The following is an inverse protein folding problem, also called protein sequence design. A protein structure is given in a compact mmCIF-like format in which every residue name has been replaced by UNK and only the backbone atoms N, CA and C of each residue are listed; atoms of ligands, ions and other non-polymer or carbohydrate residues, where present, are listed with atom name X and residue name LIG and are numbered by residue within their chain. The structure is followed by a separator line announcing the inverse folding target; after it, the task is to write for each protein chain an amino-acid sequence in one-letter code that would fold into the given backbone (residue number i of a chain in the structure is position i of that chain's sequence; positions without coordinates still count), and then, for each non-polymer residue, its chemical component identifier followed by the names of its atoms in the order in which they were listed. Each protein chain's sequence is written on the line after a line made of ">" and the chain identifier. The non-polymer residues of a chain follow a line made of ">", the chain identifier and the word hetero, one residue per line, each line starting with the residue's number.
data_IF_575028559899
#
_entry.id   IF_575028559899
#
_cell.length_a   1.000
_cell.length_b   1.000
_cell.length_c   1.000
_cell.angle_alpha   90.00
_cell.angle_beta   90.00
_cell.angle_gamma   90.00
#
_symmetry.space_group_name_H-M   'P 1'
#
loop_
_entity.id
_entity.type
_entity.pdbx_description
1 polymer ?
#
# COMPACT_ATOMS: atom_id res chain seq x y z
N UNK A 1 -0.23 3.57 -14.01
CA UNK A 1 0.91 3.03 -14.80
C UNK A 1 1.66 4.60 -14.51
N UNK A 2 2.93 4.47 -14.14
CA UNK A 2 4.04 5.41 -13.66
C UNK A 2 4.62 5.98 -15.14
N UNK A 3 3.90 7.41 -15.79
CA UNK A 3 3.94 8.19 -17.03
C UNK A 3 5.75 8.44 -16.80
N UNK A 4 6.85 8.00 -15.92
CA UNK A 4 7.93 8.70 -15.83
C UNK A 4 9.30 7.40 -16.06
N UNK A 5 10.51 8.36 -16.50
CA UNK A 5 11.30 7.67 -17.09
C UNK A 5 12.45 8.11 -15.85
N UNK A 6 13.14 6.43 -15.90
CA UNK A 6 14.73 6.68 -15.05
C UNK A 6 15.91 6.44 -15.91
N UNK A 7 17.40 7.31 -15.18
CA UNK A 7 18.16 6.86 -15.97
C UNK A 7 18.87 6.68 -15.05
N UNK A 8 19.78 5.45 -14.73
CA UNK A 8 20.51 5.23 -13.36
C UNK A 8 21.92 5.33 -14.31
N UNK A 9 23.47 6.01 -13.92
CA UNK A 9 24.44 5.79 -14.47
C UNK A 9 25.67 5.52 -13.43
N UNK A 10 26.10 4.72 -13.90
CA UNK A 10 27.42 4.12 -12.91
C UNK A 10 28.56 4.00 -14.10
N UNK A 11 29.78 4.08 -13.60
CA UNK A 11 30.79 3.86 -14.12
C UNK A 11 31.16 2.60 -14.07
N UNK A 12 30.69 2.11 -12.50
CA UNK A 12 30.85 0.16 -12.15
C UNK A 12 29.84 -0.79 -12.87
N UNK A 13 30.42 -1.65 -13.53
CA UNK A 13 29.90 -2.53 -14.41
C UNK A 13 28.62 -3.27 -13.37
N UNK A 14 29.46 -3.56 -12.48
CA UNK A 14 28.91 -4.69 -11.30
C UNK A 14 27.46 -3.86 -10.80
N UNK A 15 27.98 -2.54 -10.26
CA UNK A 15 26.72 -1.71 -10.26
C UNK A 15 25.58 -1.36 -11.27
N UNK A 16 26.01 -1.22 -12.22
CA UNK A 16 25.41 -1.24 -13.59
C UNK A 16 24.41 -2.35 -13.64
N UNK A 17 24.86 -3.76 -13.63
CA UNK A 17 24.17 -4.95 -13.43
C UNK A 17 23.28 -5.25 -12.81
N UNK A 18 23.69 -4.60 -11.19
CA UNK A 18 22.58 -4.70 -10.05
C UNK A 18 20.87 -3.62 -10.19
N UNK A 19 21.47 -2.99 -10.92
CA UNK A 19 20.30 -1.47 -11.06
C UNK A 19 19.65 -2.08 -12.57
N UNK A 20 20.20 -2.40 -13.49
CA UNK A 20 19.08 -3.13 -14.61
C UNK A 20 18.87 -4.69 -13.92
N UNK A 21 18.93 -5.39 -13.35
CA UNK A 21 18.38 -6.20 -12.63
C UNK A 21 16.99 -5.47 -11.88
N UNK A 22 17.27 -5.25 -10.82
CA UNK A 22 16.57 -4.59 -9.71
C UNK A 22 15.23 -3.75 -10.84
N UNK A 23 15.56 -2.29 -11.76
CA UNK A 23 14.83 -2.15 -12.49
C UNK A 23 13.40 -2.58 -13.16
N UNK A 24 14.31 -3.45 -14.14
CA UNK A 24 13.68 -4.74 -14.61
C UNK A 24 12.53 -5.29 -13.65
N UNK A 25 12.46 -5.79 -12.45
CA UNK A 25 11.77 -6.49 -11.27
C UNK A 25 10.90 -5.50 -10.93
N UNK A 26 11.00 -3.93 -10.78
CA UNK A 26 10.86 -2.92 -9.46
C UNK A 26 10.24 -2.17 -10.09
N UNK A 27 10.49 -1.50 -11.40
CA UNK A 27 10.30 -0.25 -12.13
C UNK A 27 9.32 -0.80 -13.53
N UNK A 28 7.94 -0.46 -13.04
CA UNK A 28 7.11 0.05 -14.50
C UNK A 28 7.12 0.56 -15.33
N UNK A 29 7.82 1.68 -15.29
CA UNK A 29 7.82 2.96 -16.23
C UNK A 29 9.17 2.49 -17.17
N UNK A 30 9.85 3.50 -17.83
CA UNK A 30 11.06 3.24 -19.31
C UNK A 30 11.82 3.76 -18.21
N UNK A 31 13.05 2.75 -18.29
CA UNK A 31 14.43 3.40 -17.58
C UNK A 31 15.37 2.65 -18.78
N UNK A 32 16.94 3.39 -18.28
CA UNK A 32 18.32 3.11 -19.11
C UNK A 32 19.01 3.06 -17.79
N UNK A 33 20.15 2.28 -17.81
CA UNK A 33 21.41 2.13 -17.41
C UNK A 33 23.01 2.03 -18.33
N UNK A 34 23.99 3.41 -17.72
CA UNK A 34 24.56 3.94 -18.34
C UNK A 34 26.04 3.84 -17.86
N UNK A 35 26.85 3.63 -18.44
CA UNK A 35 28.50 3.92 -17.66
C UNK A 35 28.89 5.29 -17.70
N UNK A 36 28.45 6.48 -18.83
CA UNK A 36 28.31 7.46 -18.54
C UNK A 36 27.41 8.81 -18.42
N UNK A 37 27.50 9.81 -18.17
CA UNK A 37 26.57 10.90 -18.42
C UNK A 37 26.27 11.25 -19.82
N UNK A 38 27.76 10.85 -20.67
CA UNK A 38 28.10 10.92 -22.16
C UNK A 38 27.03 9.74 -23.06
N UNK A 39 26.62 9.04 -22.32
CA UNK A 39 26.72 7.59 -23.04
C UNK A 39 25.28 7.59 -24.55
N UNK A 40 25.43 7.65 -25.60
CA UNK A 40 24.94 6.83 -26.45
C UNK A 40 23.55 6.75 -26.28
N UNK A 41 23.43 5.35 -25.41
CA UNK A 41 22.10 5.30 -24.78
C UNK A 41 21.40 6.09 -23.72
N UNK A 42 21.85 7.69 -23.42
CA UNK A 42 20.69 8.56 -23.10
C UNK A 42 20.33 9.61 -24.25
N UNK A 43 20.78 9.47 -25.84
CA UNK A 43 20.92 10.04 -26.47
C UNK A 43 19.13 10.05 -26.91
N UNK A 44 18.07 10.88 -27.18
CA UNK A 44 16.86 11.00 -27.30
C UNK A 44 15.84 10.27 -26.18
N UNK A 45 16.76 9.77 -25.05
CA UNK A 45 15.72 9.28 -24.12
C UNK A 45 15.81 10.49 -23.31
N UNK A 46 14.03 10.71 -22.75
CA UNK A 46 13.80 11.47 -21.62
C UNK A 46 13.49 10.43 -20.24
N UNK A 47 14.47 11.72 -19.59
CA UNK A 47 14.85 11.57 -18.39
C UNK A 47 14.07 12.65 -17.50
N UNK A 48 12.88 11.85 -16.46
CA UNK A 48 12.37 12.54 -15.24
C UNK A 48 12.76 12.43 -14.16
N UNK A 49 13.71 11.45 -13.90
CA UNK A 49 14.57 11.62 -13.02
C UNK A 49 16.32 10.85 -12.69
N UNK A 50 16.98 11.10 -12.34
CA UNK A 50 18.47 10.69 -12.93
C UNK A 50 18.79 10.14 -11.52
N UNK A 51 19.47 8.98 -11.14
CA UNK A 51 20.05 8.67 -10.30
C UNK A 51 21.83 8.33 -10.52
N UNK A 52 22.64 8.94 -10.01
CA UNK A 52 24.32 9.49 -10.46
C UNK A 52 25.14 8.64 -9.95
N UNK A 53 25.65 7.56 -10.08
CA UNK A 53 27.19 7.09 -8.79
C UNK A 53 28.21 7.50 -8.99
N UNK A 54 28.38 8.55 -7.97
CA UNK A 54 30.26 9.46 -8.09
C UNK A 54 30.91 8.40 -6.90
N UNK A 55 30.64 7.61 -6.57
CA UNK A 55 30.96 7.15 -5.45
C UNK A 55 32.87 6.61 -5.74
N UNK A 56 32.65 5.79 -6.86
CA UNK A 56 34.11 5.43 -7.84
C UNK A 56 33.83 6.05 -8.94
N UNK A 57 35.47 6.50 -9.53
CA UNK A 57 35.80 6.08 -10.80
C UNK A 57 34.98 7.25 -11.70
N UNK A 58 34.55 8.34 -10.84
CA UNK A 58 33.85 9.28 -11.62
C UNK A 58 34.16 9.88 -12.60
N UNK A 59 33.58 10.30 -14.10
CA UNK A 59 34.73 10.93 -15.21
C UNK A 59 34.64 12.39 -14.64
N UNK A 60 34.11 13.04 -14.28
CA UNK A 60 34.44 14.79 -14.36
C UNK A 60 32.87 15.63 -14.05
N UNK A 61 33.16 16.44 -12.38
CA UNK A 61 32.93 16.53 -11.69
C UNK A 61 31.99 18.39 -12.63
N UNK A 62 32.93 18.52 -13.63
CA UNK A 62 32.66 20.16 -14.64
C UNK A 62 31.56 19.39 -15.29
N UNK A 63 31.27 17.90 -15.74
CA UNK A 63 30.59 17.51 -16.78
C UNK A 63 29.01 17.45 -16.20
N UNK A 64 29.63 16.48 -15.10
CA UNK A 64 28.51 16.62 -13.97
C UNK A 64 27.26 17.80 -13.71
N UNK A 65 28.12 18.74 -13.51
CA UNK A 65 27.28 19.97 -13.11
C UNK A 65 26.58 20.84 -14.33
N UNK A 66 27.18 20.43 -15.88
CA UNK A 66 26.71 20.94 -17.30
C UNK A 66 25.40 19.88 -17.03
N UNK A 67 25.60 18.52 -17.27
CA UNK A 67 24.59 17.70 -16.89
C UNK A 67 23.00 18.31 -16.04
N UNK A 68 23.38 18.58 -14.88
CA UNK A 68 22.50 18.52 -13.55
C UNK A 68 21.66 19.53 -13.91
N UNK A 69 22.22 20.75 -15.49
CA UNK A 69 21.59 21.62 -15.73
C UNK A 69 20.62 21.38 -16.39
N UNK A 70 20.18 20.44 -16.95
CA UNK A 70 19.46 20.11 -17.81
C UNK A 70 17.74 20.18 -16.63
N UNK A 71 16.70 21.01 -17.42
CA UNK A 71 15.61 21.78 -16.83
C UNK A 71 14.58 20.18 -16.51
N UNK A 72 14.67 19.27 -17.71
CA UNK A 72 13.56 18.42 -17.98
C UNK A 72 13.78 17.34 -17.28
N UNK A 73 14.96 17.13 -16.19
CA UNK A 73 15.44 16.24 -15.15
C UNK A 73 14.29 16.39 -13.46
N UNK A 74 12.90 16.20 -13.25
CA UNK A 74 12.67 16.68 -12.01
C UNK A 74 13.51 16.13 -10.66
N UNK A 75 14.05 15.38 -10.71
CA UNK A 75 15.27 14.91 -9.90
C UNK A 75 16.19 14.45 -10.05
N UNK A 76 17.21 15.06 -9.31
CA UNK A 76 18.82 14.16 -9.64
C UNK A 76 19.76 13.31 -7.97
N UNK A 77 19.49 12.32 -7.81
CA UNK A 77 20.00 11.62 -6.49
C UNK A 77 21.85 11.19 -7.53
N UNK A 78 22.50 11.91 -6.29
CA UNK A 78 23.76 11.69 -6.43
C UNK A 78 24.10 10.85 -5.69
N UNK A 79 24.80 9.33 -5.78
CA UNK A 79 25.28 8.66 -4.99
C UNK A 79 27.21 8.80 -4.35
N UNK A 80 27.49 9.12 -3.05
CA UNK A 80 28.70 9.45 -2.90
C UNK A 80 29.53 9.38 -1.86
N UNK A 81 30.94 9.08 -1.93
CA UNK A 81 32.17 8.32 -0.85
C UNK A 81 31.97 9.08 0.19
N UNK A 82 32.06 9.38 1.11
CA UNK A 82 32.44 9.62 2.66
C UNK A 82 33.20 11.58 2.38
N UNK A 83 33.83 11.05 1.77
CA UNK A 83 34.99 12.46 1.43
C UNK A 83 34.68 12.99 0.54
N UNK A 84 33.61 13.07 -0.33
CA UNK A 84 33.71 13.82 -1.50
C UNK A 84 31.90 14.97 -1.68
N UNK A 85 31.15 15.01 0.06
CA UNK A 85 30.40 15.64 0.27
C UNK A 85 30.33 17.06 0.06
N UNK A 86 31.24 17.75 0.83
CA UNK A 86 31.24 19.30 0.72
C UNK A 86 31.50 19.62 -0.56
N UNK A 87 32.28 18.98 -1.32
CA UNK A 87 32.80 19.51 -2.52
C UNK A 87 31.64 19.39 -3.72
N UNK A 88 30.55 18.57 -3.40
CA UNK A 88 29.17 18.46 -4.30
C UNK A 88 28.37 19.21 -3.67
N UNK A 89 28.32 20.10 -2.32
CA UNK A 89 27.51 20.36 -1.86
C UNK A 89 27.70 22.20 -2.36
N UNK A 90 29.03 22.34 -2.59
CA UNK A 90 29.79 23.54 -3.02
C UNK A 90 29.36 23.54 -4.84
N UNK A 91 29.77 22.67 -5.57
CA UNK A 91 29.09 22.28 -6.74
C UNK A 91 27.45 22.62 -7.23
N UNK A 92 27.06 22.27 -6.08
CA UNK A 92 25.76 22.04 -6.39
C UNK A 92 25.04 23.26 -5.80
N UNK A 93 25.23 24.40 -4.89
CA UNK A 93 24.99 25.34 -4.00
C UNK A 93 23.32 25.98 -4.93
N UNK A 94 23.05 26.42 -5.83
CA UNK A 94 22.50 26.65 -6.68
C UNK A 94 20.76 25.76 -6.61
N UNK A 95 21.20 24.79 -6.70
CA UNK A 95 20.40 23.24 -7.29
C UNK A 95 19.76 22.68 -6.41
N UNK A 96 19.79 22.69 -4.95
CA UNK A 96 19.67 22.02 -3.72
C UNK A 96 18.58 21.25 -4.06
N UNK A 97 17.39 21.89 -4.32
CA UNK A 97 16.11 21.32 -4.35
C UNK A 97 15.76 20.22 -5.16
N UNK A 98 16.60 20.56 -5.94
CA UNK A 98 16.22 19.25 -7.26
C UNK A 98 17.65 18.09 -6.70
N UNK A 99 18.62 18.21 -5.97
CA UNK A 99 19.16 17.42 -5.97
C UNK A 99 19.52 16.69 -4.40
N UNK A 100 19.43 15.42 -4.58
CA UNK A 100 19.75 14.48 -3.23
C UNK A 100 20.85 13.90 -2.91
N UNK A 101 21.92 14.27 -1.81
CA UNK A 101 23.12 13.31 -2.10
C UNK A 101 22.86 12.24 -1.04
N UNK A 102 23.31 10.95 -1.42
CA UNK A 102 23.26 9.66 -0.71
C UNK A 102 24.52 9.55 -0.53
N UNK A 103 24.62 8.59 0.68
CA UNK A 103 26.11 7.97 1.14
C UNK A 103 26.30 6.65 0.58
N UNK A 104 27.20 6.57 -0.19
CA UNK A 104 27.66 4.89 -0.15
C UNK A 104 28.49 4.23 0.76
N UNK A 105 28.09 3.55 1.43
CA UNK A 105 28.85 2.37 2.75
C UNK A 105 29.60 1.90 2.00
N UNK A 106 30.70 1.39 2.49
CA UNK A 106 31.97 0.56 2.05
C UNK A 106 31.64 -0.70 2.11
N UNK A 107 30.08 -1.53 2.53
CA UNK A 107 29.64 -2.95 2.14
C UNK A 107 29.51 -3.53 0.33
N UNK A 108 30.83 -3.52 0.11
CA UNK A 108 29.85 -4.43 -1.14
C UNK A 108 29.47 -5.78 -1.30
N UNK A 109 27.85 -5.11 -0.71
CA UNK A 109 27.21 -6.44 -0.87
C UNK A 109 26.30 -6.34 -2.16
N UNK A 110 25.83 -7.24 -3.04
CA UNK A 110 24.20 -6.49 -3.60
C UNK A 110 23.26 -6.63 -3.22
N UNK A 111 23.17 -6.70 -1.83
CA UNK A 111 21.80 -6.93 -1.36
C UNK A 111 21.78 -5.30 -0.79
N UNK A 112 23.07 -4.68 -0.16
CA UNK A 112 23.30 -3.36 0.25
C UNK A 112 22.91 -2.39 -1.18
N UNK A 113 23.26 -2.54 -2.23
CA UNK A 113 22.97 -1.97 -3.35
C UNK A 113 21.81 -1.73 -3.18
N UNK A 114 20.76 -3.10 -3.16
CA UNK A 114 19.47 -3.20 -3.95
C UNK A 114 18.56 -2.56 -2.93
N UNK A 115 19.46 -2.85 -1.56
CA UNK A 115 18.48 -1.72 -0.03
C UNK A 115 18.25 -0.42 -0.46
N UNK A 116 19.69 -0.06 -0.69
CA UNK A 116 19.41 1.49 -0.74
C UNK A 116 18.77 2.22 -2.25
N UNK A 117 18.90 1.00 -3.38
CA UNK A 117 18.19 1.41 -4.28
C UNK A 117 17.04 1.53 -3.99
N UNK A 118 16.12 0.58 -3.50
CA UNK A 118 14.94 0.16 -2.97
C UNK A 118 13.97 1.30 -2.29
N UNK A 119 14.83 2.15 -1.26
CA UNK A 119 14.33 3.02 -0.35
C UNK A 119 14.44 4.22 -1.44
N UNK A 120 14.97 3.64 -2.39
CA UNK A 120 15.46 5.65 -3.48
C UNK A 120 14.29 5.14 -4.42
N UNK A 121 13.95 4.12 -4.88
CA UNK A 121 12.82 4.30 -5.98
C UNK A 121 11.62 4.12 -5.16
N UNK A 122 11.46 3.93 -3.62
CA UNK A 122 10.04 4.27 -3.01
C UNK A 122 10.44 6.13 -2.93
N UNK A 123 11.16 6.33 -2.66
CA UNK A 123 11.57 8.10 -2.84
C UNK A 123 10.96 8.46 -4.01
N UNK A 124 11.24 8.02 -5.07
CA UNK A 124 10.93 8.60 -6.61
C UNK A 124 9.72 8.29 -7.14
N UNK A 125 9.68 7.05 -6.68
CA UNK A 125 7.90 5.91 -7.47
C UNK A 125 6.87 7.02 -7.28
N UNK A 126 6.03 7.95 -8.40
CA UNK A 126 4.89 8.12 -7.75
C UNK A 126 3.72 7.90 -7.55
N UNK A 127 3.70 6.22 -7.60
CA UNK A 127 3.21 5.16 -6.40
C UNK A 127 3.40 6.04 -4.23
N UNK A 128 4.51 6.45 -4.70
CA UNK A 128 4.86 6.48 -3.01
C UNK A 128 4.15 8.09 -2.41
N UNK A 129 3.37 8.70 -3.71
CA UNK A 129 2.46 9.85 -2.91
C UNK A 129 1.43 9.47 -2.62
N UNK A 130 1.16 7.91 -2.50
CA UNK A 130 0.36 7.81 -1.99
C UNK A 130 0.02 6.90 -0.30
N UNK A 131 0.63 8.03 0.33
CA UNK A 131 0.97 7.53 1.98
C UNK A 131 1.07 6.32 2.09
N UNK A 132 2.59 6.28 2.22
CA UNK A 132 3.32 6.02 4.01
C UNK A 132 3.00 6.52 4.52
N UNK A 133 1.65 7.10 5.43
CA UNK A 133 1.41 7.78 6.57
C UNK A 133 2.77 6.85 7.82
N UNK A 134 2.79 7.86 8.22
CA UNK A 134 3.94 7.02 9.35
C UNK A 134 3.12 6.40 10.48
N UNK A 135 3.21 4.97 10.92
CA UNK A 135 2.58 4.38 12.10
C UNK A 135 2.35 5.45 13.30
N UNK A 136 3.53 6.35 12.87
CA UNK A 136 3.27 7.14 14.06
C UNK A 136 1.96 8.52 14.15
N UNK A 137 1.86 8.57 12.62
CA UNK A 137 0.55 9.40 12.70
C UNK A 137 -0.58 8.83 12.87
N UNK A 138 -0.72 7.57 12.23
CA UNK A 138 -1.68 6.91 12.03
C UNK A 138 -2.55 6.40 14.35
N UNK A 139 -1.01 6.95 14.66
CA UNK A 139 -1.51 6.62 16.34
C UNK A 139 -2.24 7.31 17.01
N UNK A 140 -2.63 8.88 16.05
CA UNK A 140 -3.69 9.64 16.42
C UNK A 140 -4.69 9.31 16.37
N UNK A 141 -5.48 9.11 18.02
CA UNK A 141 -6.56 9.38 17.27
C UNK A 141 -7.99 9.03 16.88
N UNK A 142 -8.34 8.22 15.79
CA UNK A 142 -9.22 8.34 14.91
C UNK A 142 -9.75 7.20 15.57
N UNK A 143 -11.08 7.43 15.65
CA UNK A 143 -11.99 6.54 16.59
C UNK A 143 -12.96 6.19 14.75
N UNK A 144 -12.87 5.12 14.85
CA UNK A 144 -13.62 4.52 13.53
C UNK A 144 -15.12 4.20 13.89
N UNK A 145 -16.15 4.87 13.73
CA UNK A 145 -17.35 4.24 13.53
C UNK A 145 -17.71 2.53 13.02
N UNK A 146 -17.10 2.17 12.15
CA UNK A 146 -17.04 0.79 11.69
C UNK A 146 -16.35 0.78 10.78
N UNK A 147 -15.55 -0.39 10.99
CA UNK A 147 -14.82 -1.36 10.47
C UNK A 147 -15.05 -2.35 9.30
N UNK A 148 -14.36 -2.21 7.80
CA UNK A 148 -15.12 -3.72 6.76
C UNK A 148 -13.87 -3.96 6.31
N UNK A 149 -13.88 -5.03 6.50
CA UNK A 149 -12.67 -6.46 5.57
C UNK A 149 -13.05 -7.38 4.75
N UNK A 150 -12.70 -6.98 3.39
CA UNK A 150 -12.44 -8.29 2.44
C UNK A 150 -11.53 -9.20 2.16
N UNK A 151 -11.49 -10.17 1.52
CA UNK A 151 -10.59 -11.29 2.05
C UNK A 151 -10.90 -12.47 0.88
N UNK A 152 -10.19 -13.08 0.23
CA UNK A 152 -10.50 -14.48 -0.51
C UNK A 152 -9.06 -15.63 -0.07
N UNK A 153 -8.40 -15.64 -1.18
CA UNK A 153 -7.27 -16.46 -1.17
C UNK A 153 -6.19 -16.16 0.09
N UNK A 154 -5.55 -16.71 1.01
CA UNK A 154 -5.01 -16.70 2.06
C UNK A 154 -5.82 -16.14 3.42
N UNK A 155 -7.03 -15.37 2.52
CA UNK A 155 -7.41 -14.23 4.00
C UNK A 155 -8.12 -15.19 5.10
N UNK A 156 -8.50 -16.34 5.03
CA UNK A 156 -8.82 -17.17 5.84
C UNK A 156 -7.77 -17.08 7.28
N UNK A 157 -6.09 -17.32 6.87
CA UNK A 157 -5.17 -17.10 7.97
C UNK A 157 -5.24 -15.73 8.27
N UNK A 158 -4.98 -14.84 7.15
CA UNK A 158 -4.83 -13.56 7.65
C UNK A 158 -6.18 -12.60 8.40
N UNK A 159 -7.09 -12.91 8.25
CA UNK A 159 -8.22 -12.70 9.14
C UNK A 159 -7.88 -13.57 11.07
N UNK A 160 -7.54 -14.70 11.14
CA UNK A 160 -7.73 -15.89 12.19
C UNK A 160 -6.52 -15.02 12.55
N UNK A 161 -4.95 -14.22 12.17
CA UNK A 161 -4.00 -13.12 12.79
C UNK A 161 -4.10 -12.08 13.39
N UNK A 162 -4.77 -11.34 12.77
CA UNK A 162 -5.88 -10.27 12.92
C UNK A 162 -6.40 -10.17 14.17
N UNK A 163 -7.50 -11.46 13.93
CA UNK A 163 -8.76 -11.36 14.80
C UNK A 163 -8.16 -11.89 16.21
N UNK A 164 -7.24 -12.90 16.41
CA UNK A 164 -6.59 -12.88 17.45
C UNK A 164 -6.24 -12.35 18.15
N UNK A 165 -5.58 -11.06 17.90
CA UNK A 165 -4.80 -10.11 18.49
C UNK A 165 -5.70 -9.02 18.88
N UNK A 166 -7.33 -8.44 18.39
CA UNK A 166 -8.03 -8.14 19.07
C UNK A 166 -8.18 -8.21 20.33
N UNK A 167 -8.41 -6.86 20.96
CA UNK A 167 -8.81 -6.57 22.53
C UNK A 167 -10.60 -6.39 22.28
N UNK A 168 -11.51 -6.61 23.26
CA UNK A 168 -12.76 -5.33 23.18
C UNK A 168 -12.13 -3.77 23.60
N UNK A 169 -13.46 -3.28 23.41
CA UNK A 169 -13.78 -1.73 23.40
C UNK A 169 -12.94 -1.44 21.53
N UNK A 170 -13.58 -2.59 20.44
CA UNK A 170 -13.73 -2.54 18.92
C UNK A 170 -15.10 -1.66 18.44
N UNK A 171 -14.97 -1.12 17.67
CA UNK A 171 -16.16 -0.76 16.43
C UNK A 171 -16.35 -2.23 16.21
N UNK A 172 -17.56 -2.22 15.49
CA UNK A 172 -17.81 -2.82 14.55
C UNK A 172 -17.19 -3.27 13.50
N UNK A 173 -16.68 -5.00 13.38
CA UNK A 173 -16.16 -5.20 12.22
C UNK A 173 -17.30 -5.93 11.29
N UNK A 174 -16.87 -5.84 9.69
CA UNK A 174 -18.14 -6.04 8.56
C UNK A 174 -16.97 -6.84 8.11
N UNK A 175 -17.07 -8.14 7.63
CA UNK A 175 -16.36 -8.99 7.01
C UNK A 175 -17.07 -10.04 5.79
N UNK A 176 -16.40 -9.55 4.39
CA UNK A 176 -16.83 -10.69 3.28
C UNK A 176 -15.45 -11.78 2.84
N UNK A 177 -15.54 -12.43 3.11
CA UNK A 177 -14.78 -13.95 3.32
C UNK A 177 -15.40 -14.89 2.00
N UNK A 178 -14.46 -14.87 0.74
CA UNK A 178 -14.81 -15.55 -0.42
C UNK A 178 -14.90 -17.27 -0.37
N UNK A 179 -16.10 -18.07 0.52
CA UNK A 179 -15.76 -18.86 1.35
C UNK A 179 -16.97 -19.91 0.93
N UNK A 180 -16.83 -21.14 0.69
CA UNK A 180 -18.37 -21.77 0.87
C UNK A 180 -19.12 -21.78 1.62
N UNK A 181 -20.20 -22.01 1.67
CA UNK A 181 -21.26 -21.71 3.57
C UNK A 181 -20.74 -22.81 4.08
N UNK A 182 -20.81 -23.84 3.53
CA UNK A 182 -20.19 -25.24 4.82
C UNK A 182 -19.11 -24.58 5.27
N UNK A 183 -18.25 -24.19 4.79
CA UNK A 183 -16.75 -24.17 5.55
C UNK A 183 -16.64 -22.87 6.26
N UNK A 184 -17.41 -22.05 5.96
CA UNK A 184 -17.67 -20.55 6.84
C UNK A 184 -18.50 -21.06 8.22
N UNK A 185 -19.62 -21.79 8.38
CA UNK A 185 -19.92 -22.10 9.71
C UNK A 185 -18.99 -22.03 10.52
N UNK A 186 -17.84 -23.55 9.92
CA UNK A 186 -16.74 -23.77 10.96
C UNK A 186 -15.65 -23.12 11.11
N UNK A 187 -15.18 -22.04 10.13
CA UNK A 187 -14.76 -20.98 10.04
C UNK A 187 -15.04 -19.77 11.18
N UNK A 188 -16.12 -19.70 11.58
CA UNK A 188 -16.70 -18.38 12.07
C UNK A 188 -16.98 -19.43 13.67
N UNK A 189 -17.25 -20.64 14.24
CA UNK A 189 -16.91 -21.21 15.03
C UNK A 189 -15.57 -20.62 15.82
N UNK A 190 -14.61 -21.83 14.78
CA UNK A 190 -12.95 -21.03 15.20
C UNK A 190 -12.78 -20.22 15.57
N UNK A 191 -12.68 -18.73 14.93
CA UNK A 191 -12.74 -17.20 15.34
C UNK A 191 -13.14 -16.87 16.50
N UNK A 192 -14.58 -17.95 17.13
CA UNK A 192 -15.07 -17.80 18.16
C UNK A 192 -14.26 -18.34 19.23
N UNK A 193 -13.81 -19.09 18.69
CA UNK A 193 -13.07 -19.37 20.28
C UNK A 193 -11.28 -19.01 20.34
N UNK A 194 -10.70 -17.87 19.42
CA UNK A 194 -9.78 -16.95 19.75
C UNK A 194 -9.87 -15.50 19.72
N UNK A 195 -10.67 -15.51 19.73
CA UNK A 195 -11.16 -13.54 20.40
C UNK A 195 -12.28 -13.50 21.47
N UNK A 196 -12.53 -12.63 22.23
CA UNK A 196 -13.58 -12.09 22.58
C UNK A 196 -15.01 -11.05 22.39
N UNK A 197 -14.38 -11.27 21.21
CA UNK A 197 -15.10 -10.01 20.28
C UNK A 197 -16.78 -11.46 20.02
N UNK A 198 -17.86 -10.68 19.85
CA UNK A 198 -19.05 -11.75 19.61
C UNK A 198 -18.75 -11.45 17.77
N UNK A 199 -18.64 -12.58 17.45
CA UNK A 199 -18.60 -13.77 16.05
C UNK A 199 -20.02 -14.34 15.62
N UNK A 200 -20.06 -13.74 14.92
CA UNK A 200 -21.54 -13.38 14.29
C UNK A 200 -21.59 -13.88 12.99
N UNK A 201 -22.37 -14.98 11.99
CA UNK A 201 -22.89 -14.49 10.64
C UNK A 201 -23.88 -14.23 10.35
N UNK A 202 -23.92 -13.10 9.48
CA UNK A 202 -24.91 -12.15 9.00
C UNK A 202 -26.08 -12.56 8.12
N UNK A 203 -27.06 -13.33 8.77
CA UNK A 203 -28.10 -14.45 7.62
C UNK A 203 -29.10 -13.22 7.34
N UNK A 204 -29.87 -12.16 8.08
CA UNK A 204 -30.61 -11.43 7.12
C UNK A 204 -31.22 -9.65 8.38
N UNK A 205 -31.50 -8.96 7.90
CA UNK A 205 -31.51 -7.82 8.77
C UNK A 205 -31.19 -8.09 10.34
N UNK A 206 -30.09 -6.95 10.52
CA UNK A 206 -29.78 -6.75 11.83
C UNK A 206 -29.09 -5.46 12.18
N UNK A 207 -28.97 -4.98 13.67
CA UNK A 207 -28.60 -3.74 14.09
C UNK A 207 -27.20 -4.13 14.50
N UNK A 208 -26.29 -3.29 13.52
CA UNK A 208 -24.77 -3.35 14.25
C UNK A 208 -24.97 -2.88 15.68
N UNK A 209 -23.91 -3.83 16.01
CA UNK A 209 -23.55 -3.39 17.79
C UNK A 209 -21.91 -3.45 17.81
N UNK A 210 -21.36 -2.92 18.66
CA UNK A 210 -19.79 -2.30 19.13
C UNK A 210 -19.31 -4.11 19.42
N UNK A 211 -17.94 -3.92 19.55
CA UNK A 211 -17.54 -5.33 20.07
C UNK A 211 -17.77 -6.82 19.21
N UNK A 212 -18.24 -6.68 17.78
CA UNK A 212 -18.86 -7.89 16.91
C UNK A 212 -18.19 -7.54 15.71
N UNK A 213 -18.15 -8.65 15.36
CA UNK A 213 -17.81 -8.84 14.09
C UNK A 213 -18.69 -10.08 13.42
N UNK A 214 -18.96 -8.95 12.55
CA UNK A 214 -20.56 -10.19 11.48
C UNK A 214 -19.63 -10.03 9.97
N UNK A 215 -19.62 -11.82 9.67
CA UNK A 215 -19.18 -12.25 8.77
C UNK A 215 -20.11 -12.45 7.67
N UNK A 216 -20.24 -12.29 6.22
CA UNK A 216 -21.09 -12.62 5.17
C UNK A 216 -21.38 -14.13 5.53
N UNK A 217 -23.24 -14.59 5.37
CA UNK A 217 -23.66 -16.01 5.36
C UNK A 217 -23.15 -16.87 4.19
N UNK A 218 -22.21 -16.37 2.74
CA UNK A 218 -21.94 -16.98 1.99
C UNK A 218 -22.92 -17.59 0.97
N UNK A 219 -23.87 -16.53 0.67
CA UNK A 219 -24.83 -17.17 0.22
C UNK A 219 -25.51 -15.96 -0.72
N UNK A 220 -25.62 -15.06 0.14
CA UNK A 220 -26.56 -13.51 -0.19
C UNK A 220 -25.07 -12.24 -0.11
N UNK A 221 -25.41 -11.26 -0.72
CA UNK A 221 -24.77 -9.80 -0.55
C UNK A 221 -25.34 -9.54 0.96
N UNK A 222 -23.95 -9.46 1.47
CA UNK A 222 -24.03 -8.15 2.79
C UNK A 222 -23.99 -6.49 2.31
N UNK A 223 -25.13 -5.96 2.61
CA UNK A 223 -24.77 -4.27 2.59
C UNK A 223 -25.41 -3.74 3.97
N UNK A 224 -24.74 -2.62 4.07
CA UNK A 224 -24.77 -1.68 5.41
C UNK A 224 -25.55 -0.34 4.91
N UNK A 225 -26.76 -0.01 5.77
CA UNK A 225 -27.28 1.21 5.94
C UNK A 225 -26.68 1.56 7.39
N UNK A 226 -27.44 2.80 7.22
CA UNK A 226 -27.25 3.93 8.74
C UNK A 226 -29.00 4.60 8.54
N UNK A 227 -29.34 4.44 10.14
CA UNK A 227 -30.80 5.00 9.84
C UNK A 227 -30.52 6.26 11.23
N UNK A 228 -30.38 7.38 11.46
CA UNK A 228 -30.47 8.04 12.38
C UNK A 228 -29.02 8.18 13.04
N UNK A 229 -27.87 7.47 13.89
CA UNK A 229 -26.83 7.07 14.53
C UNK A 229 -26.89 5.88 14.51
N UNK A 230 -27.88 4.75 14.35
CA UNK A 230 -27.66 3.14 14.00
C UNK A 230 -27.42 2.68 12.99
N UNK A 231 -26.34 1.24 12.59
CA UNK A 231 -25.87 1.11 11.73
C UNK A 231 -26.63 -0.23 11.61
N UNK A 232 -27.24 -0.54 10.28
CA UNK A 232 -28.09 -1.99 10.24
C UNK A 232 -27.22 -2.37 8.95
N UNK A 233 -27.14 -4.14 9.19
CA UNK A 233 -27.01 -4.91 7.90
C UNK A 233 -28.49 -4.97 7.40
N UNK A 234 -28.31 -5.93 5.95
CA UNK A 234 -29.32 -5.51 4.88
C UNK A 234 -29.05 -6.93 4.18
N UNK A 235 -29.72 -7.54 3.56
CA UNK A 235 -30.00 -8.95 2.65
C UNK A 235 -29.96 -8.42 1.76
N UNK A 236 -28.44 -8.22 0.71
CA UNK A 236 -28.72 -8.19 -0.81
C UNK A 236 -29.20 -9.46 -1.76
N UNK A 237 -28.95 -9.32 -2.96
CA UNK A 237 -29.36 -10.10 -4.09
C UNK A 237 -28.34 -11.52 -4.10
N UNK A 238 -28.85 -12.64 -4.26
CA UNK A 238 -27.96 -14.20 -4.42
C UNK A 238 -27.06 -13.75 -6.08
N UNK A 239 -27.41 -12.59 -6.65
CA UNK A 239 -26.60 -12.19 -8.02
C UNK A 239 -25.26 -11.94 -8.04
N UNK A 240 -24.26 -12.60 -8.80
CA UNK A 240 -22.92 -12.43 -8.53
C UNK A 240 -22.31 -11.12 -8.87
N UNK A 241 -21.71 -10.81 -8.28
CA UNK A 241 -20.93 -9.75 -8.31
C UNK A 241 -19.41 -10.12 -9.35
N UNK A 242 -19.05 -9.78 -10.54
CA UNK A 242 -17.55 -10.24 -10.75
C UNK A 242 -17.46 -11.62 -10.31
N UNK A 243 -18.29 -12.14 -10.51
CA UNK A 243 -18.04 -13.96 -10.50
C UNK A 243 -18.67 -14.42 -8.67
N UNK A 244 -18.52 -13.00 -7.67
CA UNK A 244 -18.39 -13.64 -6.34
C UNK A 244 -20.25 -13.32 -5.70
N UNK A 245 -20.18 -14.48 -5.08
CA UNK A 245 -21.61 -13.95 -3.94
C UNK A 245 -21.02 -14.55 -3.04
N UNK A 246 -21.57 -13.71 -1.59
CA UNK A 246 -20.93 -12.52 -1.43
C UNK A 246 -19.97 -11.73 -2.09
N UNK A 247 -20.27 -10.26 -2.14
CA UNK A 247 -18.54 -9.82 -2.79
C UNK A 247 -18.59 -8.72 -2.17
N UNK A 248 -16.85 -8.34 -1.91
CA UNK A 248 -16.10 -6.77 -1.09
C UNK A 248 -16.74 -5.93 -1.66
N UNK A 249 -17.02 -5.63 -3.25
CA UNK A 249 -17.35 -4.58 -3.82
C UNK A 249 -18.74 -4.39 -3.31
N UNK A 250 -19.88 -5.04 -3.18
CA UNK A 250 -21.14 -4.90 -2.61
C UNK A 250 -21.23 -3.97 -1.06
N UNK A 251 -21.00 -4.91 -0.41
CA UNK A 251 -20.39 -3.92 1.32
C UNK A 251 -20.33 -2.81 1.28
N UNK A 252 -18.50 -2.78 0.17
CA UNK A 252 -17.93 -1.54 0.01
C UNK A 252 -18.60 -0.67 -0.18
N UNK A 253 -19.56 -0.37 -1.24
CA UNK A 253 -20.07 0.20 -2.14
C UNK A 253 -21.97 0.68 -1.23
N UNK A 254 -21.78 -0.04 -0.61
CA UNK A 254 -23.47 0.23 0.59
C UNK A 254 -22.71 0.79 1.36
N UNK A 255 -21.78 1.14 2.44
CA UNK A 255 -20.73 1.61 3.21
C UNK A 255 -20.22 2.93 2.60
N UNK A 256 -19.86 2.90 0.93
CA UNK A 256 -19.52 4.19 0.71
C UNK A 256 -20.72 5.55 0.68
N UNK A 257 -22.21 4.78 0.55
CA UNK A 257 -23.21 5.76 0.24
C UNK A 257 -23.51 6.09 1.97
N UNK A 258 -22.82 5.69 2.83
CA UNK A 258 -23.38 6.51 4.35
C UNK A 258 -22.28 7.91 4.12
N UNK A 259 -22.89 8.68 4.81
CA UNK A 259 -22.67 10.24 4.78
C UNK A 259 -22.73 10.11 6.38
N UNK A 260 -21.57 11.43 7.09
CA UNK A 260 -20.99 11.46 8.10
C UNK A 260 -20.33 10.28 9.19
N UNK A 261 -19.61 9.50 8.56
CA UNK A 261 -19.29 8.31 9.71
C UNK A 261 -17.58 8.19 9.35
N UNK A 262 -16.80 7.83 10.48
CA UNK A 262 -15.13 7.45 10.02
C UNK A 262 -15.49 6.33 9.91
N UNK A 263 -15.03 6.07 8.60
CA UNK A 263 -15.39 4.18 8.04
C UNK A 263 -13.34 4.40 7.87
N UNK A 264 -12.99 2.83 8.69
CA UNK A 264 -11.74 1.99 7.93
C UNK A 264 -12.34 0.83 7.09
N UNK A 265 -11.53 0.79 5.71
CA UNK A 265 -11.46 -0.35 5.09
C UNK A 265 -9.91 -0.75 4.68
N UNK A 266 -10.25 -2.27 4.70
CA UNK A 266 -9.20 -2.86 5.01
C UNK A 266 -9.09 -3.58 3.73
N UNK A 267 -8.58 -3.86 2.34
CA UNK A 267 -8.50 -5.07 1.62
C UNK A 267 -7.45 -6.46 1.48
N UNK A 268 -7.84 -7.16 1.96
CA UNK A 268 -6.66 -8.46 2.12
C UNK A 268 -6.56 -9.00 0.97
N UNK A 269 -5.32 -9.80 1.30
CA UNK A 269 -4.60 -11.04 0.22
C UNK A 269 -6.43 -11.95 -0.39
N UNK A 270 -5.94 -12.13 -1.38
CA UNK A 270 -6.91 -12.40 -2.14
C UNK A 270 -6.76 -12.26 -4.17
N UNK A 271 -7.23 -13.61 -4.68
CA UNK A 271 -7.11 -13.61 -6.26
C UNK A 271 -8.26 -12.77 -7.16
N UNK A 272 -8.20 -11.76 -8.04
CA UNK A 272 -8.85 -11.10 -8.85
C UNK A 272 -9.08 -9.66 -7.94
N UNK A 273 -10.35 -9.33 -8.60
CA UNK A 273 -10.01 -7.74 -8.54
C UNK A 273 -11.74 -7.27 -7.64
N UNK A 274 -11.87 -8.17 -7.12
CA UNK A 274 -13.46 -8.00 -5.88
C UNK A 274 -12.62 -7.46 -5.43
N UNK A 275 -13.48 -6.23 -4.48
CA UNK A 275 -13.56 -5.00 -3.49
C UNK A 275 -12.73 -3.97 -4.00
N UNK A 276 -11.98 -4.07 -5.08
CA UNK A 276 -11.28 -2.97 -5.30
C UNK A 276 -11.98 -1.42 -5.80
N UNK A 277 -13.04 -1.98 -6.44
CA UNK A 277 -13.96 -0.47 -6.73
C UNK A 277 -14.67 -0.07 -5.33
N UNK A 278 -15.32 -0.80 -4.77
CA UNK A 278 -15.60 -0.31 -3.73
C UNK A 278 -14.79 0.21 -2.81
N UNK A 279 -13.68 -0.27 -2.43
CA UNK A 279 -12.77 0.54 -1.91
C UNK A 279 -12.62 1.87 -2.48
N UNK A 280 -12.39 2.39 -3.76
CA UNK A 280 -12.42 3.38 -4.69
C UNK A 280 -13.50 4.19 -4.00
N UNK A 281 -14.74 3.92 -4.13
CA UNK A 281 -15.81 4.46 -3.56
C UNK A 281 -15.74 4.77 -2.38
N UNK A 282 -15.31 4.04 -1.48
CA UNK A 282 -15.15 4.31 -0.03
C UNK A 282 -13.52 5.51 0.44
N UNK A 283 -12.95 5.36 -0.73
CA UNK A 283 -11.81 6.15 -0.80
C UNK A 283 -12.44 7.72 -0.95
N UNK A 284 -13.28 7.58 -1.85
CA UNK A 284 -13.99 9.11 -2.72
C UNK A 284 -14.77 9.33 -1.40
N UNK A 285 -15.53 8.59 -0.88
CA UNK A 285 -16.63 8.98 0.42
C UNK A 285 -15.70 9.70 1.76
N UNK A 286 -14.58 9.68 1.78
CA UNK A 286 -13.50 10.08 2.99
C UNK A 286 -12.92 9.14 3.92
N UNK A 287 -13.26 7.50 3.26
CA UNK A 287 -13.01 6.78 4.23
C UNK A 287 -11.71 6.47 4.58
N UNK A 288 -10.86 6.20 5.26
CA UNK A 288 -9.53 5.46 5.32
C UNK A 288 -9.24 3.91 4.64
N UNK A 289 -8.72 4.20 3.50
CA UNK A 289 -8.57 2.45 2.89
C UNK A 289 -7.37 1.99 2.66
N UNK A 290 -7.04 0.89 2.85
CA UNK A 290 -5.73 0.22 3.55
C UNK A 290 -6.27 -1.03 2.49
N UNK A 291 -4.45 -1.49 1.59
CA UNK A 291 -4.62 -3.00 1.29
C UNK A 291 -3.50 -3.22 1.87
N UNK A 292 -3.53 -5.26 1.86
CA UNK A 292 -2.18 -5.82 2.38
C UNK A 292 -0.93 -5.62 1.38
N UNK A 293 0.47 -5.61 1.94
CA UNK A 293 1.04 -5.11 1.12
C UNK A 293 1.15 -7.01 0.33
N UNK A 294 2.51 -6.86 -0.65
CA UNK A 294 2.68 -8.06 -1.84
C UNK A 294 3.27 -9.17 -0.67
N UNK A 295 3.84 -8.31 0.16
CA UNK A 295 5.08 -9.68 1.01
C UNK A 295 4.32 -10.20 2.30
N UNK A 296 3.22 -9.70 2.59
CA UNK A 296 2.61 -10.59 3.34
C UNK A 296 1.38 -10.87 2.88
N UNK A 297 0.77 -11.41 1.84
CA UNK A 297 -0.42 -11.78 0.87
C UNK A 297 0.19 -13.25 0.51
N UNK A 298 -0.94 -14.09 0.74
CA UNK A 298 -0.31 -15.41 -0.06
C UNK A 298 -0.58 -15.44 -1.85
N UNK A 299 -1.97 -14.26 -1.61
CA UNK A 299 -2.11 -14.06 -3.28
C UNK A 299 -2.15 -12.94 -3.42
N UNK A 300 -1.75 -11.72 -3.91
CA UNK A 300 -1.53 -10.35 -4.03
C UNK A 300 -2.13 -10.05 -5.51
N UNK A 301 -3.37 -10.23 -5.36
CA UNK A 301 -4.53 -10.37 -6.18
C UNK A 301 -5.43 -8.99 -6.09
N UNK A 302 -6.14 -8.79 -5.06
CA UNK A 302 -7.21 -8.08 -5.12
C UNK A 302 -6.59 -6.60 -4.06
N UNK A 303 -5.50 -6.79 -3.58
CA UNK A 303 -4.86 -5.85 -2.77
C UNK A 303 -3.96 -4.92 -4.00
N UNK A 304 -3.45 -5.68 -4.90
CA UNK A 304 -2.86 -5.26 -6.35
C UNK A 304 -3.81 -4.27 -6.88
N UNK A 305 -5.28 -4.64 -7.47
CA UNK A 305 -6.16 -4.56 -8.40
C UNK A 305 -6.60 -2.84 -8.17
N UNK A 306 -6.65 -2.88 -6.48
CA UNK A 306 -6.86 -1.67 -5.52
C UNK A 306 -6.04 -1.03 -5.67
N UNK A 307 -4.84 -1.22 -5.73
CA UNK A 307 -3.14 -0.45 -5.70
C UNK A 307 -3.51 0.18 -7.00
N UNK A 308 -4.12 -0.56 -8.24
CA UNK A 308 -3.52 -0.28 -9.54
C UNK A 308 -4.42 0.96 -9.84
N UNK A 309 -5.87 1.03 -9.68
CA UNK A 309 -6.34 1.84 -9.37
C UNK A 309 -6.58 3.16 -8.41
N UNK A 310 -5.65 3.60 -7.50
CA UNK A 310 -5.59 4.42 -6.60
C UNK A 310 -6.47 4.21 -5.48
N UNK A 311 -7.40 2.89 -5.48
CA UNK A 311 -8.13 2.87 -4.57
C UNK A 311 -7.70 2.70 -2.67
N UNK A 312 -6.55 2.50 -2.42
CA UNK A 312 -5.79 2.43 -1.31
C UNK A 312 -5.31 3.88 -1.12
N UNK A 313 -5.67 4.33 0.46
CA UNK A 313 -4.81 5.15 0.99
C UNK A 313 -3.37 5.00 1.76
N UNK A 314 -3.14 3.46 2.15
CA UNK A 314 -2.32 2.98 2.32
C UNK A 314 -1.75 1.64 2.27
N UNK A 315 -0.47 1.02 1.98
CA UNK A 315 -0.61 -0.22 2.17
C UNK A 315 0.39 -0.95 3.28
N UNK A 316 0.22 -1.94 3.71
CA UNK A 316 0.52 -2.13 4.84
C UNK A 316 0.66 -3.78 5.07
N UNK A 317 2.08 -3.97 5.87
CA UNK A 317 1.60 -5.59 6.38
C UNK A 317 0.63 -5.74 7.07
N UNK A 318 0.33 -7.28 7.12
CA UNK A 318 -0.46 -7.89 7.66
C UNK A 318 -0.20 -7.66 9.48
N UNK A 319 1.18 -7.29 9.97
CA UNK A 319 1.46 -6.98 11.43
C UNK A 319 1.24 -5.72 11.43
N UNK A 320 1.47 -4.93 10.30
CA UNK A 320 1.11 -3.13 10.77
C UNK A 320 -0.78 -2.60 10.62
N UNK A 321 -1.46 -3.75 9.87
CA UNK A 321 -2.80 -3.64 9.83
C UNK A 321 -3.49 -4.01 11.39
N UNK A 322 -2.74 -5.24 11.85
CA UNK A 322 -3.01 -5.79 13.24
C UNK A 322 -2.79 -4.66 14.47
N UNK A 323 -1.81 -4.07 13.76
CA UNK A 323 -1.04 -3.04 14.76
C UNK A 323 -2.50 -1.51 14.89
N UNK A 324 -2.74 -1.13 13.32
CA UNK A 324 -3.83 -0.20 13.79
C UNK A 324 -4.90 -0.45 14.11
N UNK A 325 -5.66 -1.74 13.95
CA UNK A 325 -6.83 -2.30 14.41
C UNK A 325 -6.74 -2.39 15.95
N UNK A 326 -5.71 -2.73 16.55
CA UNK A 326 -5.16 -2.34 17.89
C UNK A 326 -4.72 -1.39 18.65
N UNK A 327 -4.38 -0.20 17.93
CA UNK A 327 -4.08 0.91 18.41
C UNK A 327 -5.46 2.06 18.79
N UNK A 328 -6.74 1.59 18.65
CA UNK A 328 -7.84 2.09 18.46
C UNK A 328 -8.10 2.49 20.23
N UNK A 329 -7.73 3.37 20.48
CA UNK A 329 -8.17 4.30 21.80
C UNK A 329 -9.10 4.44 22.04
N UNK A 330 -10.06 4.54 22.69
CA UNK A 330 -10.84 4.50 23.48
C UNK A 330 -11.52 5.89 23.97
N UNK A 331 -12.46 6.37 23.50
CA UNK A 331 -13.40 7.67 23.37
C UNK A 331 -14.75 7.66 23.69
N UNK A 332 -15.23 7.48 25.10
CA UNK A 332 -16.09 7.47 25.27
C UNK A 332 -16.96 9.23 25.49
N UNK A 333 -17.76 9.28 24.56
CA UNK A 333 -19.00 10.27 24.42
C UNK A 333 -19.65 9.86 25.47
N UNK A 334 -20.15 10.23 26.86
CA UNK A 334 -21.42 10.11 27.58
C UNK A 334 -22.59 10.54 26.96
#
# INVERSE_FOLDING_TARGET
>A
MSDYSIAFISNEAVTRSYANEFLTEKWLGNFKVASSINSKRLENFKIDFCLIDTSKNFESFNDLKGFCKNIGIKKIIIFYAENKLDKLKKLFKKQQDRIIFKKVERINSKEFFINQFSDLIKLLSPVSSQSFMDLAELKTSNSYDLILLGASTGGPEALKQIIGKLKPNMPPILVVLHMQPDFLVRYCERLTRITTLKVKRFINHEKVVPNSIYIADGLNHMEISKTGSDYFLNKGTDEKVKGHCPSVDVLFNSAARIKKSNLLAILLTGMGSDGAEGLNSLKNSGAFTVTQNEETSEVYGMPKAALEIGAAKCVLSLEQITEILSAQEVQFSY
#
